data_IF_144342485978
#
_entry.id   IF_144342485978
#
_cell.length_a   1.000
_cell.length_b   1.000
_cell.length_c   1.000
_cell.angle_alpha   90.00
_cell.angle_beta   90.00
_cell.angle_gamma   90.00
#
_symmetry.space_group_name_H-M   'P 1'
#
loop_
_entity.id
_entity.type
_entity.pdbx_description
1 polymer ?
#
# COMPACT_ATOMS: atom_id res chain seq x y z
N UNK A 1 0.43 -16.21 -26.47
CA UNK A 1 -0.87 -16.07 -26.13
C UNK A 1 -0.77 -16.32 -24.60
N UNK A 2 -1.05 -15.29 -23.39
CA UNK A 2 -0.84 -15.32 -21.93
C UNK A 2 -2.08 -16.60 -21.58
N UNK A 3 -1.83 -17.41 -21.38
CA UNK A 3 -2.81 -18.97 -20.98
C UNK A 3 -2.58 -19.03 -19.60
N UNK A 4 -3.83 -17.91 -18.98
CA UNK A 4 -4.22 -17.89 -17.77
C UNK A 4 -4.99 -19.19 -16.98
N UNK A 5 -5.50 -20.08 -17.71
CA UNK A 5 -5.92 -21.39 -16.99
C UNK A 5 -4.28 -21.80 -16.72
N UNK A 6 -3.59 -22.06 -17.85
CA UNK A 6 -2.35 -22.95 -17.18
C UNK A 6 -1.91 -22.39 -15.95
N UNK A 7 -1.23 -21.09 -15.76
CA UNK A 7 -0.88 -20.26 -14.75
C UNK A 7 -1.72 -20.61 -13.57
N UNK A 8 -3.04 -20.41 -13.80
CA UNK A 8 -3.96 -21.04 -12.19
C UNK A 8 -3.09 -22.30 -11.26
N UNK A 9 -3.10 -23.23 -12.40
CA UNK A 9 -2.14 -24.62 -11.74
C UNK A 9 -1.60 -24.44 -11.52
N UNK A 10 -0.47 -23.33 -11.47
CA UNK A 10 0.37 -23.64 -10.53
C UNK A 10 0.55 -23.02 -9.01
N UNK A 11 -0.56 -22.57 -8.62
CA UNK A 11 -0.60 -21.97 -7.63
C UNK A 11 -1.56 -23.45 -6.41
N UNK A 12 -1.17 -23.22 -5.78
CA UNK A 12 -1.42 -24.64 -4.83
C UNK A 12 -2.26 -24.26 -3.57
N UNK A 13 -3.17 -25.04 -2.82
CA UNK A 13 -3.35 -24.51 -1.49
C UNK A 13 -2.43 -24.87 -0.23
N UNK A 14 -2.28 -23.86 0.49
CA UNK A 14 -1.54 -24.11 1.98
C UNK A 14 -2.04 -24.70 2.72
N UNK A 15 -0.98 -25.93 2.75
CA UNK A 15 -1.98 -26.61 4.08
C UNK A 15 -1.18 -26.40 5.29
N UNK A 16 -2.35 -25.69 6.05
CA UNK A 16 -1.95 -24.76 7.45
C UNK A 16 -1.57 -25.82 8.54
N UNK A 17 -1.79 -27.03 8.74
CA UNK A 17 -1.59 -28.56 9.89
C UNK A 17 -0.16 -28.62 9.51
N UNK A 18 0.10 -28.55 8.44
CA UNK A 18 1.80 -29.24 7.86
C UNK A 18 2.59 -28.11 8.07
N UNK A 19 2.19 -26.76 7.94
CA UNK A 19 3.37 -26.04 8.62
C UNK A 19 3.10 -25.49 9.80
N UNK A 20 2.24 -25.55 10.62
CA UNK A 20 2.49 -25.54 12.38
C UNK A 20 3.17 -26.81 13.02
N UNK A 21 3.18 -28.07 12.21
CA UNK A 21 3.62 -28.67 12.62
C UNK A 21 5.56 -28.90 12.18
N UNK A 22 5.76 -28.19 10.85
CA UNK A 22 7.25 -27.74 10.23
C UNK A 22 7.67 -26.74 11.38
N UNK A 23 7.25 -25.49 11.68
CA UNK A 23 8.18 -24.48 12.05
C UNK A 23 6.99 -23.96 12.93
N UNK A 24 6.41 -24.87 13.66
CA UNK A 24 5.80 -24.02 14.85
C UNK A 24 4.74 -23.10 15.20
N UNK A 25 4.43 -22.78 16.09
CA UNK A 25 2.92 -21.69 15.99
C UNK A 25 3.19 -20.28 15.26
N UNK A 26 2.06 -20.30 13.88
CA UNK A 26 2.64 -19.45 12.61
C UNK A 26 1.81 -17.63 13.75
N UNK A 27 2.13 -16.66 13.55
CA UNK A 27 1.15 -15.72 13.70
C UNK A 27 -0.02 -15.57 13.38
N UNK A 28 -0.95 -15.70 14.37
CA UNK A 28 -3.00 -15.36 13.68
C UNK A 28 -3.02 -14.60 12.34
N UNK A 29 -2.67 -13.47 12.23
CA UNK A 29 -2.76 -12.59 11.24
C UNK A 29 -2.54 -13.33 9.50
N UNK A 30 -0.96 -13.84 9.65
CA UNK A 30 -0.71 -14.95 8.76
C UNK A 30 -1.61 -15.53 8.53
N UNK A 31 -1.94 -16.82 9.22
CA UNK A 31 -2.98 -17.59 9.17
C UNK A 31 -4.06 -17.37 8.56
N UNK A 32 -4.80 -16.47 9.03
CA UNK A 32 -5.70 -15.26 8.65
C UNK A 32 -5.95 -15.57 7.22
N UNK A 33 -4.44 -14.73 6.85
CA UNK A 33 -4.35 -14.53 5.13
C UNK A 33 -4.42 -16.12 4.21
N UNK A 34 -3.83 -17.14 5.00
CA UNK A 34 -3.67 -18.37 4.36
C UNK A 34 -4.74 -18.97 3.86
N UNK A 35 -5.67 -18.60 4.88
CA UNK A 35 -7.16 -19.38 5.06
C UNK A 35 -7.94 -18.49 3.76
N UNK A 36 -7.39 -17.17 3.57
CA UNK A 36 -8.50 -16.51 2.64
C UNK A 36 -7.85 -16.54 1.47
N UNK A 37 -6.24 -16.93 0.82
CA UNK A 37 -5.89 -17.03 -0.04
C UNK A 37 -6.39 -18.73 -0.38
N UNK A 38 -6.77 -19.43 0.49
CA UNK A 38 -7.31 -21.07 -0.16
C UNK A 38 -8.69 -20.98 -0.13
N UNK A 39 -9.51 -20.02 0.45
CA UNK A 39 -10.74 -19.82 -0.24
C UNK A 39 -10.88 -19.07 -1.79
N UNK A 40 -9.99 -17.71 -1.96
CA UNK A 40 -9.46 -17.49 -3.11
C UNK A 40 -9.46 -18.77 -3.96
N UNK A 41 -8.24 -20.11 -4.23
CA UNK A 41 -8.21 -21.01 -5.00
C UNK A 41 -9.08 -21.18 -5.28
N UNK A 42 -10.07 -21.64 -4.00
CA UNK A 42 -11.61 -22.41 -4.27
C UNK A 42 -12.53 -21.71 -5.38
N UNK A 43 -12.50 -20.68 -5.08
CA UNK A 43 -13.23 -19.42 -5.95
C UNK A 43 -12.86 -19.07 -7.14
N UNK A 44 -11.76 -19.47 -7.21
CA UNK A 44 -11.31 -19.50 -8.94
C UNK A 44 -11.64 -20.96 -9.61
N UNK A 45 -11.76 -21.62 -8.76
CA UNK A 45 -11.93 -23.21 -9.27
C UNK A 45 -13.34 -22.87 -9.68
N UNK A 46 -14.37 -22.54 -9.11
CA UNK A 46 -15.63 -21.75 -9.75
C UNK A 46 -16.01 -21.29 -10.49
N UNK A 47 -14.91 -20.44 -11.33
CA UNK A 47 -14.86 -19.40 -11.78
C UNK A 47 -15.74 -17.96 -11.13
N UNK A 48 -15.66 -17.72 -10.09
CA UNK A 48 -16.02 -16.56 -9.64
C UNK A 48 -14.83 -15.36 -8.97
N UNK A 49 -14.09 -15.34 -10.18
CA UNK A 49 -12.81 -13.99 -10.09
C UNK A 49 -13.17 -13.38 -9.20
N UNK A 50 -14.40 -12.25 -9.32
CA UNK A 50 -14.61 -11.64 -8.78
C UNK A 50 -14.43 -11.48 -7.04
N UNK A 51 -15.05 -13.16 -6.36
CA UNK A 51 -14.89 -13.35 -5.22
C UNK A 51 -13.82 -13.86 -4.59
N UNK A 52 -12.96 -14.20 -5.38
CA UNK A 52 -11.58 -14.74 -5.54
C UNK A 52 -10.88 -13.48 -5.53
N UNK A 53 -11.02 -12.05 -6.01
CA UNK A 53 -10.09 -10.97 -6.05
C UNK A 53 -10.70 -9.92 -4.29
N UNK A 54 -12.05 -10.88 -4.11
CA UNK A 54 -12.63 -9.88 -3.11
C UNK A 54 -11.73 -10.85 -1.66
N UNK A 55 -11.53 -12.19 -2.13
CA UNK A 55 -11.11 -12.97 -0.73
C UNK A 55 -9.09 -12.33 -0.49
N UNK A 56 -8.50 -11.95 -2.13
CA UNK A 56 -7.22 -11.36 -1.86
C UNK A 56 -6.97 -10.44 -1.70
N UNK A 57 -7.45 -9.80 -2.00
CA UNK A 57 -7.43 -8.33 -1.21
C UNK A 57 -7.76 -8.23 0.47
N UNK A 58 -8.24 -8.80 0.83
CA UNK A 58 -8.67 -9.23 2.10
C UNK A 58 -7.70 -9.77 2.83
N UNK A 59 -6.94 -10.66 2.14
CA UNK A 59 -5.47 -11.71 2.52
C UNK A 59 -4.49 -10.97 2.54
N UNK A 60 -4.27 -9.71 1.44
CA UNK A 60 -2.73 -9.03 1.55
C UNK A 60 -3.13 -7.63 2.40
N UNK A 61 -4.36 -7.47 2.51
CA UNK A 61 -4.66 -6.28 3.84
C UNK A 61 -3.87 -6.66 5.00
N UNK A 62 -4.27 -8.39 5.42
CA UNK A 62 -3.72 -8.99 6.72
C UNK A 62 -2.57 -9.09 6.56
N UNK A 63 -2.06 -9.47 5.43
CA UNK A 63 -0.77 -9.81 5.38
C UNK A 63 -0.17 -9.43 4.11
N UNK A 64 0.33 -7.89 4.07
CA UNK A 64 1.05 -7.23 2.99
C UNK A 64 2.12 -7.70 2.23
N UNK A 65 3.25 -8.42 2.76
CA UNK A 65 3.80 -9.63 2.19
C UNK A 65 3.71 -10.82 1.33
N UNK A 66 2.38 -11.09 1.17
CA UNK A 66 1.92 -12.31 0.78
C UNK A 66 1.91 -12.35 -0.54
N UNK A 67 2.99 -12.61 -0.84
CA UNK A 67 3.58 -12.13 -2.45
C UNK A 67 2.98 -13.05 -3.20
N UNK A 68 2.86 -14.36 -2.55
CA UNK A 68 2.03 -15.40 -3.90
C UNK A 68 0.71 -14.81 -4.11
N UNK A 69 -0.50 -14.01 -2.79
CA UNK A 69 -1.50 -13.79 -3.36
C UNK A 69 -1.70 -12.56 -3.81
N UNK A 70 -1.10 -11.78 -4.44
CA UNK A 70 -0.53 -10.97 -4.92
C UNK A 70 -0.44 -11.21 -6.49
N UNK A 71 0.45 -12.06 -6.51
CA UNK A 71 0.33 -12.85 -7.68
C UNK A 71 -0.73 -13.67 -8.38
N UNK A 72 -1.56 -14.27 -7.75
CA UNK A 72 -2.76 -14.82 -7.76
C UNK A 72 -3.41 -13.54 -8.09
N UNK A 73 -4.25 -12.60 -7.58
CA UNK A 73 -4.43 -11.56 -7.63
C UNK A 73 -4.79 -10.92 -9.12
N UNK A 74 -3.25 -10.96 -9.28
CA UNK A 74 -2.98 -10.15 -10.72
C UNK A 74 -3.19 -10.98 -11.51
N UNK A 75 -3.14 -12.75 -11.65
CA UNK A 75 -3.31 -13.54 -12.45
C UNK A 75 -5.12 -13.20 -12.26
N UNK A 76 -6.34 -13.30 -11.82
CA UNK A 76 -7.30 -12.79 -11.83
C UNK A 76 -7.80 -11.72 -12.18
N UNK A 77 -6.96 -10.55 -11.99
CA UNK A 77 -7.58 -9.17 -12.67
C UNK A 77 -7.19 -9.69 -14.35
N UNK A 78 -6.41 -10.03 -14.85
CA UNK A 78 -6.04 -10.93 -16.35
C UNK A 78 -7.64 -11.19 -16.80
N UNK A 79 -7.94 -12.52 -16.05
CA UNK A 79 -9.06 -13.41 -16.22
C UNK A 79 -10.16 -12.33 -16.66
N UNK A 80 -10.37 -11.63 -15.53
CA UNK A 80 -11.78 -10.52 -15.75
C UNK A 80 -11.12 -9.28 -17.05
N UNK A 81 -10.12 -9.18 -17.63
CA UNK A 81 -9.94 -8.17 -18.63
C UNK A 81 -9.40 -6.92 -17.90
N UNK A 82 -9.22 -7.09 -16.86
CA UNK A 82 -8.84 -5.36 -15.94
C UNK A 82 -7.55 -5.92 -16.22
N UNK A 83 -6.54 -5.41 -17.68
CA UNK A 83 -4.90 -5.88 -17.47
C UNK A 83 -3.87 -4.79 -16.31
N UNK A 84 -4.71 -3.42 -16.82
CA UNK A 84 -4.19 -2.23 -16.27
C UNK A 84 -3.74 -2.47 -14.36
N UNK A 85 -4.82 -3.35 -13.75
CA UNK A 85 -5.01 -3.48 -12.63
C UNK A 85 -4.09 -4.31 -12.05
N UNK A 86 -3.87 -5.69 -13.20
CA UNK A 86 -3.02 -6.67 -13.18
C UNK A 86 -1.50 -6.37 -12.80
N UNK A 87 -1.32 -5.56 -13.70
CA UNK A 87 -0.08 -4.62 -14.17
C UNK A 87 0.21 -3.71 -12.99
N UNK A 88 -0.21 -2.67 -12.30
CA UNK A 88 -0.45 -2.51 -10.73
C UNK A 88 0.61 -3.55 -9.74
N UNK A 89 -0.34 -4.50 -9.90
CA UNK A 89 -0.20 -5.24 -8.44
C UNK A 89 0.93 -6.29 -8.41
N UNK A 90 1.76 -6.02 -10.21
CA UNK A 90 2.90 -7.29 -10.11
C UNK A 90 3.89 -6.32 -10.33
N UNK A 91 3.58 -4.82 -10.48
CA UNK A 91 5.32 -3.56 -10.40
C UNK A 91 4.98 -3.81 -8.42
N UNK A 92 4.23 -3.77 -8.09
CA UNK A 92 4.10 -3.68 -6.56
C UNK A 92 5.08 -5.21 -5.92
N UNK A 93 4.48 -6.28 -6.53
CA UNK A 93 5.66 -7.17 -5.82
C UNK A 93 6.75 -7.13 -6.67
N UNK A 94 7.06 -6.58 -8.05
CA UNK A 94 8.48 -6.18 -8.21
C UNK A 94 9.03 -5.39 -7.13
N UNK A 95 8.34 -4.32 -6.96
CA UNK A 95 9.23 -3.15 -5.94
C UNK A 95 8.98 -3.91 -4.17
N UNK A 96 8.73 -4.99 -4.20
CA UNK A 96 8.92 -5.44 -2.86
C UNK A 96 10.03 -6.29 -2.38
N UNK A 97 10.41 -6.97 -3.65
CA UNK A 97 12.15 -7.65 -3.76
C UNK A 97 12.04 -9.32 -3.97
N UNK A 98 11.48 -9.37 -2.93
CA UNK A 98 11.20 -10.99 -2.30
C UNK A 98 10.82 -13.03 -3.46
N UNK A 99 9.90 -11.46 -4.24
CA UNK A 99 9.10 -12.38 -5.35
C UNK A 99 9.09 -11.79 -6.84
N UNK A 100 9.77 -11.17 -7.20
CA UNK A 100 9.74 -10.31 -7.80
C UNK A 100 10.30 -10.67 -9.58
N UNK A 101 11.12 -12.29 -9.71
CA UNK A 101 11.13 -12.75 -10.95
C UNK A 101 9.55 -12.92 -11.50
N UNK A 102 8.48 -13.87 -10.66
CA UNK A 102 7.43 -14.09 -11.25
C UNK A 102 5.93 -13.03 -11.98
N UNK A 103 6.26 -12.37 -11.00
CA UNK A 103 5.60 -10.66 -11.29
C UNK A 103 6.35 -10.30 -12.45
N UNK A 104 7.74 -9.99 -12.61
CA UNK A 104 8.11 -9.70 -13.93
C UNK A 104 8.23 -10.02 -15.09
N UNK A 105 7.89 -11.76 -15.01
CA UNK A 105 7.84 -12.37 -16.01
C UNK A 105 5.79 -12.44 -16.26
N UNK A 106 5.21 -12.08 -15.73
CA UNK A 106 3.91 -11.58 -16.09
C UNK A 106 3.76 -10.63 -17.04
N UNK A 107 4.35 -9.35 -16.57
CA UNK A 107 4.24 -8.23 -17.04
C UNK A 107 4.95 -8.11 -18.61
N UNK A 108 6.10 -8.82 -18.69
CA UNK A 108 6.49 -9.30 -19.54
C UNK A 108 5.83 -10.11 -20.94
N UNK A 109 4.83 -10.94 -20.33
CA UNK A 109 4.27 -11.56 -21.47
C UNK A 109 2.76 -11.09 -21.42
N UNK A 110 2.32 -10.03 -20.88
CA UNK A 110 1.55 -8.96 -21.22
C UNK A 110 1.92 -7.90 -22.09
N UNK A 111 3.22 -7.61 -22.02
CA UNK A 111 3.97 -6.92 -23.13
C UNK A 111 4.09 -7.62 -24.97
N UNK A 112 3.94 -8.65 -24.39
CA UNK A 112 3.88 -10.01 -25.85
C UNK A 112 5.34 -10.25 -26.24
N UNK A 113 6.78 -9.87 -25.13
CA UNK A 113 8.12 -9.96 -25.46
C UNK A 113 8.09 -12.10 -24.94
N UNK A 114 8.09 -12.85 -25.82
CA UNK A 114 8.12 -14.56 -25.78
C UNK A 114 9.44 -14.73 -25.85
N UNK A 115 9.99 -14.08 -25.10
CA UNK A 115 12.03 -14.45 -24.89
C UNK A 115 11.84 -15.59 -23.45
N UNK A 116 11.21 -16.96 -23.58
CA UNK A 116 11.74 -17.74 -22.60
C UNK A 116 13.52 -17.80 -22.11
N UNK A 117 14.25 -17.20 -22.03
CA UNK A 117 15.36 -16.80 -21.67
C UNK A 117 15.80 -16.59 -20.52
N UNK A 118 16.27 -17.22 -19.23
CA UNK A 118 16.75 -17.41 -18.03
C UNK A 118 17.35 -16.07 -17.78
N UNK A 119 17.33 -15.31 -16.34
CA UNK A 119 18.25 -14.11 -16.00
C UNK A 119 18.06 -14.71 -14.62
N UNK A 120 19.15 -15.68 -14.51
CA UNK A 120 20.17 -15.77 -13.48
C UNK A 120 21.07 -14.20 -12.84
N UNK A 121 21.16 -13.79 -11.37
CA UNK A 121 21.80 -12.79 -11.29
C UNK A 121 23.01 -12.00 -11.87
N UNK A 122 22.74 -11.01 -12.83
CA UNK A 122 23.86 -9.60 -11.62
C UNK A 122 23.87 -8.15 -12.63
N UNK A 123 24.74 -7.54 -11.39
CA UNK A 123 24.61 -5.85 -11.65
C UNK A 123 25.71 -5.36 -13.11
N UNK A 124 25.12 -4.36 -13.51
CA UNK A 124 25.87 -3.52 -13.89
C UNK A 124 26.51 -3.40 -15.71
N UNK A 125 25.85 -2.16 -16.35
CA UNK A 125 26.45 -0.55 -16.75
C UNK A 125 26.73 -0.81 -18.36
N UNK A 126 26.50 0.40 -18.88
CA UNK A 126 26.08 1.16 -20.00
C UNK A 126 26.00 1.11 -21.40
N UNK A 127 25.08 1.82 -22.05
CA UNK A 127 25.38 2.91 -22.96
C UNK A 127 25.48 2.25 -24.57
N UNK A 128 24.19 2.81 -25.53
CA UNK A 128 23.93 3.58 -26.61
C UNK A 128 23.98 3.82 -27.73
N UNK A 129 23.54 4.10 -29.14
CA UNK A 129 22.19 4.59 -29.01
C UNK A 129 21.56 4.04 -30.32
N UNK A 130 20.64 4.70 -31.01
CA UNK A 130 20.29 4.97 -31.70
C UNK A 130 18.53 4.87 -32.55
N UNK A 131 17.36 5.76 -32.07
CA UNK A 131 16.58 6.26 -33.45
C UNK A 131 16.30 6.12 -34.77
N UNK A 132 15.21 5.42 -34.45
CA UNK A 132 14.26 4.94 -36.04
C UNK A 132 13.12 4.74 -35.81
N UNK A 133 12.22 5.64 -35.37
CA UNK A 133 10.91 5.98 -35.05
C UNK A 133 10.40 6.27 -36.97
N UNK A 134 10.07 5.13 -37.76
CA UNK A 134 9.28 5.62 -38.78
C UNK A 134 8.85 4.39 -39.53
N UNK A 135 7.94 3.87 -39.07
CA UNK A 135 6.74 2.85 -39.88
C UNK A 135 5.91 2.93 -39.49
N UNK A 136 4.52 3.91 -39.84
CA UNK A 136 3.26 4.31 -39.74
C UNK A 136 2.77 4.96 -40.86
N UNK A 137 3.01 4.28 -42.12
CA UNK A 137 2.94 5.08 -43.44
C UNK A 137 3.15 3.92 -44.49
N UNK A 138 2.45 3.09 -44.36
CA UNK A 138 2.09 2.11 -45.48
C UNK A 138 0.84 1.61 -45.96
N UNK A 139 0.62 1.09 -46.73
CA UNK A 139 -0.99 0.35 -47.07
C UNK A 139 -2.32 1.12 -46.73
N UNK A 140 -2.44 1.92 -48.02
CA UNK A 140 -4.09 2.34 -48.69
C UNK A 140 -3.35 2.36 -49.87
N UNK A 141 -4.11 1.02 -50.55
CA UNK A 141 -4.73 1.04 -51.69
C UNK A 141 -4.98 -0.09 -52.04
N UNK A 142 -6.19 -1.08 -52.53
CA UNK A 142 -6.35 -1.52 -53.67
C UNK A 142 -7.62 -2.01 -53.63
N UNK A 143 -8.21 -1.83 -54.58
CA UNK A 143 -9.35 -2.54 -55.20
C UNK A 143 -10.63 -1.69 -56.25
N UNK A 144 -10.64 -1.21 -57.11
CA UNK A 144 -11.91 -0.65 -57.92
C UNK A 144 -12.71 -2.52 -58.23
N UNK A 145 -13.80 -1.87 -58.98
CA UNK A 145 -13.74 -1.84 -59.80
C UNK A 145 -15.18 -1.16 -60.87
N UNK A 146 -14.86 -0.76 -62.10
CA UNK A 146 -15.89 -0.89 -63.12
C UNK A 146 -17.12 0.01 -63.66
N UNK A 147 -17.20 0.61 -64.95
CA UNK A 147 -17.87 1.30 -65.38
C UNK A 147 -19.29 0.28 -65.99
N UNK A 148 -20.50 0.92 -65.71
CA UNK A 148 -21.09 1.12 -67.10
C UNK A 148 -22.69 1.64 -67.07
N UNK A 149 -22.91 3.29 -67.80
CA UNK A 149 -23.96 3.23 -67.99
C UNK A 149 -25.26 2.68 -68.37
N UNK A 150 -25.89 1.89 -67.19
CA UNK A 150 -27.41 1.44 -67.73
C UNK A 150 -28.26 2.01 -65.82
N UNK A 151 -28.02 2.30 -65.44
CA UNK A 151 -28.78 2.55 -64.10
C UNK A 151 -30.02 2.86 -63.64
N UNK A 152 -30.66 3.68 -64.25
CA UNK A 152 -31.76 4.78 -63.96
C UNK A 152 -33.06 4.15 -64.61
N UNK A 153 -33.31 3.38 -65.54
CA UNK A 153 -34.00 2.86 -66.70
C UNK A 153 -34.90 1.74 -65.58
N UNK A 154 -33.93 1.03 -64.99
CA UNK A 154 -34.37 -0.02 -64.09
C UNK A 154 -35.46 0.41 -62.63
N UNK A 155 -34.76 1.82 -62.29
CA UNK A 155 -35.85 2.06 -61.02
C UNK A 155 -37.12 2.92 -61.77
N UNK A 156 -37.16 3.47 -62.88
CA UNK A 156 -37.73 4.03 -63.24
C UNK A 156 -39.43 2.82 -63.77
N UNK A 157 -38.85 1.63 -64.32
CA UNK A 157 -39.78 0.61 -64.18
C UNK A 157 -40.44 0.19 -63.29
N UNK A 158 -39.51 -0.03 -62.17
CA UNK A 158 -40.25 -0.67 -61.16
C UNK A 158 -41.13 0.76 -59.88
N UNK A 159 -40.81 1.95 -60.41
CA UNK A 159 -41.72 3.10 -59.86
C UNK A 159 -43.04 2.92 -60.51
N UNK A 160 -43.07 2.85 -61.70
CA UNK A 160 -43.87 3.08 -62.45
C UNK A 160 -45.17 1.29 -62.29
N UNK A 161 -44.60 0.03 -61.91
CA UNK A 161 -45.37 -1.14 -61.48
C UNK A 161 -45.58 -1.04 -60.43
N UNK A 162 -45.30 0.13 -59.04
CA UNK A 162 -45.42 0.06 -57.73
C UNK A 162 -46.81 1.23 -58.02
N UNK A 163 -46.93 2.29 -58.72
CA UNK A 163 -47.84 3.36 -58.86
C UNK A 163 -49.24 2.29 -59.35
N UNK A 164 -49.02 1.41 -60.26
CA UNK A 164 -50.14 0.95 -61.03
C UNK A 164 -50.83 -0.19 -59.81
N UNK A 165 -50.15 -0.94 -58.69
CA UNK A 165 -50.12 -1.64 -57.72
C UNK A 165 -51.41 -1.06 -57.00
N UNK A 166 -50.53 0.14 -56.14
CA UNK A 166 -51.03 1.00 -55.35
C UNK A 166 -52.87 1.41 -55.76
N UNK A 167 -52.67 1.81 -57.09
CA UNK A 167 -54.04 2.32 -57.76
C UNK A 167 -55.04 1.02 -58.02
N UNK A 168 -54.46 0.25 -58.41
CA UNK A 168 -55.55 -1.04 -58.22
C UNK A 168 -56.09 -1.86 -57.04
N UNK A 169 -55.18 -1.50 -56.41
CA UNK A 169 -55.68 -1.55 -54.81
C UNK A 169 -56.52 -0.59 -54.06
N UNK A 170 -56.43 0.53 -54.49
CA UNK A 170 -57.08 1.78 -53.78
C UNK A 170 -58.80 1.24 -55.34
N UNK A 171 -58.49 0.80 -56.44
CA UNK A 171 -60.17 0.76 -56.57
C UNK A 171 -60.39 -0.95 -56.67
N UNK A 172 -59.55 -1.07 -56.21
CA UNK A 172 -60.45 -2.88 -56.05
C UNK A 172 -60.94 -3.04 -54.27
N UNK A 173 -60.82 -1.79 -53.67
CA UNK A 173 -61.37 -1.54 -52.04
C UNK A 173 -62.74 -1.12 -52.25
N UNK A 174 -64.03 -2.19 -51.85
CA UNK A 174 -65.05 -1.85 -52.01
C UNK A 174 -65.57 -0.73 -51.26
N UNK A 175 -66.48 0.36 -51.71
CA UNK A 175 -66.27 1.85 -50.81
C UNK A 175 -67.48 0.99 -49.33
N UNK A 176 -67.36 -0.07 -49.54
CA UNK A 176 -68.60 -0.66 -48.24
C UNK A 176 -68.25 -0.36 -47.08
N UNK A 177 -68.95 0.52 -46.13
CA UNK A 177 -68.51 0.31 -44.65
C UNK A 177 -68.18 -0.87 -43.89
N UNK A 178 -67.10 -0.97 -43.86
CA UNK A 178 -66.87 -2.44 -42.61
C UNK A 178 -67.37 -1.99 -41.48
N UNK A 179 -68.68 -2.35 -40.88
CA UNK A 179 -68.76 -2.38 -39.52
C UNK A 179 -67.85 -3.66 -38.87
N UNK A 180 -66.48 -3.04 -38.52
CA UNK A 180 -65.94 -3.81 -38.14
C UNK A 180 -66.24 -3.38 -36.55
N UNK A 181 -66.77 -4.32 -36.55
CA UNK A 181 -67.56 -4.25 -34.61
C UNK A 181 -66.45 -4.14 -33.66
N UNK A 182 -65.68 -3.18 -33.55
CA UNK A 182 -64.42 -3.17 -33.03
C UNK A 182 -64.74 -3.41 -31.38
N UNK A 183 -65.73 -3.61 -30.70
CA UNK A 183 -66.26 -3.39 -29.37
C UNK A 183 -66.20 -4.76 -29.07
N UNK A 184 -66.06 -6.23 -29.96
CA UNK A 184 -65.81 -7.39 -29.92
C UNK A 184 -64.38 -7.40 -29.70
N UNK A 185 -62.81 -6.43 -30.40
CA UNK A 185 -61.84 -6.55 -30.46
C UNK A 185 -61.59 -5.75 -29.05
N UNK A 186 -62.29 -4.65 -28.27
CA UNK A 186 -62.08 -3.99 -27.46
C UNK A 186 -63.01 -4.85 -25.97
N UNK A 187 -63.40 -5.72 -26.25
CA UNK A 187 -64.12 -6.51 -24.67
C UNK A 187 -63.05 -7.62 -24.12
N UNK A 188 -61.60 -8.00 -24.76
CA UNK A 188 -60.58 -8.49 -23.62
C UNK A 188 -59.51 -6.76 -22.98
N UNK A 189 -60.45 -5.61 -22.48
CA UNK A 189 -60.04 -4.36 -22.36
C UNK A 189 -59.26 -5.05 -20.35
N UNK A 190 -60.06 -5.84 -19.78
CA UNK A 190 -59.54 -6.23 -18.82
C UNK A 190 -58.32 -7.35 -18.41
N UNK A 191 -57.88 -8.13 -19.54
CA UNK A 191 -56.68 -8.89 -19.16
C UNK A 191 -55.99 -8.16 -19.65
N UNK A 192 -56.10 -7.28 -21.08
CA UNK A 192 -54.99 -6.56 -21.13
C UNK A 192 -54.15 -5.73 -20.09
N UNK A 193 -55.28 -5.33 -19.59
CA UNK A 193 -55.11 -3.63 -18.55
C UNK A 193 -54.39 -4.37 -17.34
N UNK A 194 -55.11 -5.55 -16.79
CA UNK A 194 -53.97 -6.49 -15.55
C UNK A 194 -52.51 -6.73 -15.86
N UNK A 195 -52.20 -6.43 -17.48
CA UNK A 195 -50.84 -7.39 -17.95
C UNK A 195 -49.74 -6.22 -17.92
N UNK A 196 -50.69 -5.02 -18.44
CA UNK A 196 -50.04 -3.67 -18.29
C UNK A 196 -49.73 -3.50 -16.86
N UNK A 197 -50.76 -3.43 -15.84
CA UNK A 197 -50.27 -2.69 -14.66
C UNK A 197 -49.22 -4.20 -14.09
N UNK A 198 -49.33 -5.25 -14.38
CA UNK A 198 -48.33 -6.11 -13.95
C UNK A 198 -47.01 -6.44 -14.66
N UNK A 199 -46.93 -5.96 -15.67
CA UNK A 199 -45.98 -5.37 -16.25
C UNK A 199 -45.23 -4.35 -15.51
N UNK A 200 -45.64 -3.31 -15.67
CA UNK A 200 -45.40 -1.53 -15.04
C UNK A 200 -44.93 -1.94 -13.54
N UNK A 201 -45.27 -3.36 -12.76
CA UNK A 201 -45.05 -3.82 -11.54
C UNK A 201 -43.47 -4.00 -11.48
N UNK A 202 -43.43 -5.08 -12.86
CA UNK A 202 -42.45 -5.85 -12.46
C UNK A 202 -41.20 -4.72 -13.08
N UNK A 203 -41.76 -4.22 -14.25
CA UNK A 203 -40.11 -2.63 -14.31
C UNK A 203 -40.26 -1.91 -13.15
N UNK A 204 -41.07 -1.61 -12.48
CA UNK A 204 -41.08 -0.64 -11.29
C UNK A 204 -39.65 -1.32 -10.37
N UNK A 205 -40.02 -2.50 -10.36
CA UNK A 205 -39.39 -3.69 -9.16
C UNK A 205 -38.24 -4.03 -9.68
N UNK A 206 -38.00 -4.13 -10.97
CA UNK A 206 -36.71 -4.23 -11.68
C UNK A 206 -35.54 -2.90 -12.02
N UNK A 207 -36.42 -2.02 -12.32
CA UNK A 207 -35.68 -0.46 -11.68
C UNK A 207 -35.10 -0.24 -10.18
N UNK A 208 -35.89 -0.85 -9.15
CA UNK A 208 -35.42 -0.98 -7.72
C UNK A 208 -34.24 -1.93 -7.40
N UNK A 209 -34.64 -2.45 -8.20
CA UNK A 209 -33.37 -3.56 -8.17
C UNK A 209 -31.52 -3.24 -8.78
N UNK A 210 -32.11 -2.65 -10.01
CA UNK A 210 -31.27 -1.66 -10.75
C UNK A 210 -30.18 -1.09 -9.80
N UNK A 211 -31.31 -0.27 -9.27
CA UNK A 211 -30.66 0.88 -8.48
C UNK A 211 -30.48 0.50 -7.41
N UNK A 212 -30.25 -0.52 -6.46
CA UNK A 212 -30.29 -0.78 -5.51
C UNK A 212 -28.19 -1.93 -5.81
N UNK A 213 -28.47 -2.14 -7.15
CA UNK A 213 -27.41 -3.32 -7.04
C UNK A 213 -25.97 -1.95 -7.70
N UNK A 214 -26.69 -0.92 -8.18
CA UNK A 214 -25.66 0.53 -8.63
C UNK A 214 -25.40 0.97 -7.31
N UNK A 215 -25.71 1.01 -6.30
CA UNK A 215 -25.45 1.64 -5.12
C UNK A 215 -24.46 0.85 -4.41
N UNK A 216 -24.81 -0.63 -4.46
CA UNK A 216 -23.89 -1.50 -4.11
C UNK A 216 -22.45 -1.76 -4.72
N UNK A 217 -22.18 -0.96 -6.49
CA UNK A 217 -21.21 -1.02 -6.84
C UNK A 217 -20.58 0.37 -7.15
N UNK A 218 -21.14 1.20 -6.45
CA UNK A 218 -20.70 2.29 -5.81
C UNK A 218 -20.08 2.48 -4.65
N UNK A 219 -20.80 1.86 -3.57
CA UNK A 219 -20.12 1.66 -2.27
C UNK A 219 -18.80 0.69 -2.55
N UNK A 220 -19.04 -0.44 -3.33
CA UNK A 220 -18.11 -1.33 -3.57
C UNK A 220 -16.47 -0.45 -4.42
N UNK A 221 -16.84 0.38 -5.78
CA UNK A 221 -15.65 1.13 -5.87
C UNK A 221 -15.10 2.21 -5.11
N UNK A 222 -16.28 2.90 -3.93
CA UNK A 222 -15.61 3.57 -3.11
C UNK A 222 -14.74 3.22 -2.03
N UNK A 223 -15.03 1.97 -1.67
CA UNK A 223 -14.29 0.80 -0.71
C UNK A 223 -13.05 0.50 -1.54
N UNK A 224 -12.89 0.19 -2.42
CA UNK A 224 -11.50 -0.41 -3.56
C UNK A 224 -10.59 1.30 -3.69
N UNK A 225 -10.90 2.26 -3.49
CA UNK A 225 -10.47 3.18 -3.79
C UNK A 225 -9.83 3.32 -2.71
N UNK A 226 -10.57 3.63 -1.50
CA UNK A 226 -10.18 3.95 -0.15
C UNK A 226 -8.64 2.64 0.06
N UNK A 227 -8.97 1.58 -0.30
CA UNK A 227 -8.04 0.30 -0.14
C UNK A 227 -6.80 0.39 -0.74
N UNK A 228 -6.92 0.98 -1.90
CA UNK A 228 -5.97 1.55 -2.90
C UNK A 228 -5.55 2.67 -2.59
N UNK A 229 -5.65 3.66 -1.36
CA UNK A 229 -5.28 5.23 -0.88
C UNK A 229 -4.29 4.44 0.00
N UNK A 230 -5.03 3.29 1.08
CA UNK A 230 -3.95 2.81 1.98
C UNK A 230 -2.91 1.78 1.58
N UNK A 231 -2.98 1.28 0.68
CA UNK A 231 -2.09 0.21 -0.13
C UNK A 231 -1.07 1.21 -0.83
N UNK A 232 -1.13 2.04 -1.04
CA UNK A 232 0.32 2.80 -1.57
C UNK A 232 0.84 3.99 -0.33
N UNK A 233 -0.65 4.42 0.53
CA UNK A 233 0.73 4.84 1.87
C UNK A 233 1.55 3.77 2.05
N UNK A 234 0.77 2.64 2.60
CA UNK A 234 1.94 1.40 3.09
C UNK A 234 2.75 0.97 2.33
N UNK A 235 2.65 0.79 0.46
CA UNK A 235 3.60 0.71 -0.04
C UNK A 235 5.13 1.98 -0.04
N UNK A 236 4.75 3.60 -0.20
CA UNK A 236 5.34 4.70 0.25
C UNK A 236 6.53 4.28 1.82
N UNK A 237 5.92 3.49 2.70
CA UNK A 237 6.50 3.93 4.18
C UNK A 237 7.08 2.30 4.66
N UNK A 238 6.61 1.70 3.37
CA UNK A 238 7.54 0.23 3.62
C UNK A 238 9.07 0.04 3.65
N UNK A 239 9.40 1.11 2.77
CA UNK A 239 11.06 1.30 2.60
C UNK A 239 11.63 1.95 3.68
N UNK A 240 10.95 2.07 4.67
CA UNK A 240 11.34 3.47 6.14
C UNK A 240 11.25 2.05 6.95
N UNK A 241 10.40 1.50 7.33
CA UNK A 241 9.81 0.29 7.82
C UNK A 241 11.27 -0.80 8.03
N UNK A 242 11.46 -1.13 6.30
CA UNK A 242 12.59 -2.25 5.99
C UNK A 242 13.68 -1.91 6.58
N UNK A 243 14.21 -0.09 6.21
CA UNK A 243 15.14 0.44 6.25
C UNK A 243 15.28 0.42 8.41
N UNK A 244 14.28 0.48 8.92
CA UNK A 244 14.19 0.75 10.76
C UNK A 244 14.10 -1.32 10.91
N UNK A 245 13.84 -2.11 10.17
CA UNK A 245 13.75 -3.94 10.81
C UNK A 245 15.51 -3.62 10.48
N UNK A 246 15.75 -3.32 9.25
CA UNK A 246 17.46 -3.37 9.17
C UNK A 246 18.55 -2.49 10.06
N UNK A 247 18.13 -1.97 11.17
CA UNK A 247 19.14 -0.83 11.74
C UNK A 247 18.83 -2.17 13.04
N UNK A 248 17.69 -2.77 13.42
CA UNK A 248 17.24 -3.48 14.33
C UNK A 248 17.61 -4.73 14.29
N UNK A 249 18.11 -5.44 13.05
CA UNK A 249 18.51 -6.52 13.42
C UNK A 249 20.11 -6.41 13.13
N UNK A 250 20.62 -5.50 12.74
CA UNK A 250 22.16 -4.83 12.94
C UNK A 250 22.77 -4.78 14.14
N UNK A 251 21.73 -4.50 15.24
CA UNK A 251 21.52 -4.41 16.56
C UNK A 251 22.14 -2.33 16.69
N UNK A 252 21.59 -2.16 15.96
CA UNK A 252 22.38 -0.20 15.54
C UNK A 252 20.90 0.22 16.70
N UNK A 253 21.06 0.13 17.24
CA UNK A 253 19.60 0.54 18.50
C UNK A 253 19.50 2.27 18.59
N UNK A 254 20.67 2.62 18.73
CA UNK A 254 20.42 4.09 18.69
C UNK A 254 20.31 4.75 17.22
N UNK A 255 21.15 4.44 16.31
CA UNK A 255 20.46 4.77 15.17
C UNK A 255 18.82 4.81 14.71
N UNK A 256 18.55 3.79 15.20
CA UNK A 256 16.68 3.08 15.04
C UNK A 256 16.09 4.62 15.82
N UNK A 257 16.46 4.49 17.15
CA UNK A 257 15.56 5.50 17.90
C UNK A 257 15.85 7.45 17.53
N UNK A 258 16.71 7.42 16.95
CA UNK A 258 17.56 9.28 16.42
C UNK A 258 16.19 9.11 14.90
N UNK A 259 16.12 7.86 14.06
CA UNK A 259 15.13 7.95 12.81
C UNK A 259 13.82 8.19 13.53
N UNK A 260 13.44 7.54 14.03
CA UNK A 260 12.03 7.43 14.84
C UNK A 260 11.77 8.83 15.71
N UNK A 261 12.30 9.26 16.40
CA UNK A 261 11.90 10.58 17.26
C UNK A 261 12.19 11.52 16.86
N UNK A 262 13.52 11.70 15.91
CA UNK A 262 14.02 12.97 15.43
C UNK A 262 13.46 12.97 13.93
N UNK A 263 13.29 12.23 12.82
CA UNK A 263 13.59 12.15 11.69
C UNK A 263 11.90 12.05 11.00
N UNK A 264 11.04 10.73 11.54
CA UNK A 264 10.09 10.37 11.50
C UNK A 264 9.12 11.34 12.10
N UNK A 265 9.40 12.29 13.31
CA UNK A 265 8.23 12.88 14.67
C UNK A 265 8.10 13.89 13.67
N UNK A 266 6.40 14.05 13.77
CA UNK A 266 5.49 15.08 13.42
C UNK A 266 5.14 14.74 11.85
N UNK A 267 5.46 13.55 11.31
CA UNK A 267 5.40 13.21 9.48
C UNK A 267 3.76 12.39 9.78
N UNK A 268 2.93 12.71 8.63
CA UNK A 268 1.53 11.38 8.79
C UNK A 268 1.84 10.27 8.33
N UNK A 269 2.05 9.85 9.18
CA UNK A 269 1.96 7.79 9.60
C UNK A 269 0.65 7.36 9.69
N UNK A 270 0.53 6.36 8.86
CA UNK A 270 -0.66 5.88 8.67
C UNK A 270 -0.69 5.09 9.91
N UNK A 271 -1.96 5.08 10.22
CA UNK A 271 -2.13 4.29 11.64
C UNK A 271 -1.61 2.74 12.16
N UNK A 272 -1.87 2.41 11.22
CA UNK A 272 -1.31 1.00 11.35
C UNK A 272 0.02 0.64 11.22
N UNK A 273 0.95 1.65 10.42
CA UNK A 273 2.62 1.65 10.10
C UNK A 273 3.26 1.69 11.57
N UNK A 274 2.04 3.12 12.42
CA UNK A 274 2.44 3.99 13.38
C UNK A 274 2.74 2.97 14.48
N UNK A 275 1.70 2.16 14.59
CA UNK A 275 1.30 0.57 15.47
C UNK A 275 2.74 -0.17 15.20
N UNK A 276 3.11 -0.49 14.08
CA UNK A 276 4.58 -0.95 14.24
C UNK A 276 6.00 -0.30 14.11
N UNK A 277 6.07 0.68 14.11
CA UNK A 277 7.04 1.65 14.54
C UNK A 277 7.10 2.28 16.12
N UNK A 278 5.91 2.25 16.83
CA UNK A 278 5.86 1.83 17.81
C UNK A 278 6.17 0.85 18.68
N UNK A 279 6.12 -0.29 18.17
CA UNK A 279 6.40 -1.28 18.65
C UNK A 279 7.83 -1.76 18.90
N UNK A 280 8.13 -1.54 17.60
CA UNK A 280 9.84 -1.28 17.51
C UNK A 280 10.59 -0.35 17.93
N UNK A 281 9.88 0.87 18.19
CA UNK A 281 10.87 1.50 19.08
C UNK A 281 10.57 1.63 20.72
N UNK A 282 9.68 0.81 21.37
CA UNK A 282 9.72 0.05 22.75
C UNK A 282 10.40 -0.94 22.59
N UNK A 283 10.25 -1.74 21.56
CA UNK A 283 11.36 -2.64 22.13
C UNK A 283 13.07 -2.59 21.51
N UNK A 284 13.58 -1.32 21.00
CA UNK A 284 14.57 -0.67 20.63
C UNK A 284 14.85 0.17 21.83
N UNK A 285 14.43 1.11 22.62
CA UNK A 285 14.72 1.55 23.32
C UNK A 285 15.26 1.71 24.36
N UNK A 286 14.78 0.06 25.78
CA UNK A 286 16.00 -0.18 26.14
C UNK A 286 17.39 -0.66 25.77
N UNK A 287 17.53 -1.01 24.57
CA UNK A 287 19.06 -1.61 24.04
C UNK A 287 19.62 -0.28 23.64
N UNK A 288 18.82 0.62 23.12
CA UNK A 288 19.69 1.58 22.94
C UNK A 288 20.41 2.59 24.07
N UNK A 289 19.67 2.95 24.92
CA UNK A 289 20.27 3.41 26.34
C UNK A 289 21.49 3.42 26.20
N UNK A 290 22.45 2.08 26.17
CA UNK A 290 24.06 2.19 26.63
C UNK A 290 24.75 2.65 25.22
N UNK A 291 23.90 1.90 24.03
CA UNK A 291 24.60 2.82 22.74
C UNK A 291 24.54 4.75 22.16
N UNK A 292 23.58 5.17 23.14
CA UNK A 292 23.34 6.35 23.50
C UNK A 292 24.69 7.09 24.67
N UNK A 293 24.75 6.20 26.03
CA UNK A 293 25.60 6.27 26.41
C UNK A 293 26.91 6.20 26.13
N UNK A 294 27.21 5.14 25.65
CA UNK A 294 28.78 4.77 24.98
C UNK A 294 29.33 5.90 24.02
N UNK A 295 28.46 6.25 23.29
CA UNK A 295 28.28 6.78 22.04
C UNK A 295 28.70 8.75 22.62
N UNK A 296 27.86 9.28 23.91
CA UNK A 296 27.85 10.49 24.82
C UNK A 296 29.46 10.87 25.12
N UNK A 297 29.61 9.60 25.81
CA UNK A 297 30.54 9.18 26.39
C UNK A 297 32.26 9.77 25.95
N UNK A 298 32.17 8.87 24.33
CA UNK A 298 33.31 8.66 23.36
C UNK A 298 33.46 10.20 23.16
N UNK A 299 32.43 11.36 22.69
CA UNK A 299 32.31 12.33 22.07
C UNK A 299 32.99 13.57 23.21
N UNK A 300 32.41 13.25 24.75
CA UNK A 300 33.19 13.91 25.75
C UNK A 300 34.50 13.54 25.95
N UNK A 301 34.69 12.47 26.13
CA UNK A 301 35.91 12.14 27.06
C UNK A 301 36.98 12.63 25.35
N UNK A 302 36.97 12.67 24.23
CA UNK A 302 37.73 13.25 22.85
C UNK A 302 37.43 14.34 23.13
N UNK A 303 36.74 15.24 23.73
CA UNK A 303 36.68 16.84 23.64
C UNK A 303 37.55 17.44 25.14
N UNK A 304 38.50 17.02 25.56
CA UNK A 304 39.09 17.26 26.89
C UNK A 304 39.80 17.56 26.49
N UNK A 305 41.03 17.79 25.28
CA UNK A 305 41.74 18.88 25.07
C UNK A 305 41.40 20.25 24.39
N UNK A 306 40.41 19.64 23.07
CA UNK A 306 39.30 21.11 22.26
C UNK A 306 38.88 22.22 23.15
N UNK A 307 37.91 21.58 24.03
CA UNK A 307 36.40 22.18 24.84
C UNK A 307 35.78 22.85 23.67
N UNK A 308 35.53 21.87 22.62
CA UNK A 308 34.34 22.56 21.62
C UNK A 308 33.32 22.48 22.26
N UNK A 309 32.73 23.44 21.73
CA UNK A 309 31.39 23.52 22.60
C UNK A 309 30.26 22.85 21.22
N UNK A 310 30.56 22.94 20.69
CA UNK A 310 29.54 21.70 19.67
C UNK A 310 29.65 20.63 20.00
N UNK A 311 30.75 19.86 19.75
CA UNK A 311 31.13 18.63 20.71
C UNK A 311 30.78 18.36 22.00
N UNK A 312 30.50 19.02 22.91
CA UNK A 312 29.66 19.30 24.05
C UNK A 312 28.36 19.06 24.00
N UNK A 313 27.82 19.64 23.36
CA UNK A 313 26.37 19.99 22.46
C UNK A 313 26.03 18.34 22.02
N UNK A 314 26.37 17.99 20.99
CA UNK A 314 26.68 17.22 20.65
C UNK A 314 26.28 15.63 22.05
N UNK A 315 27.50 15.65 22.56
CA UNK A 315 27.45 14.73 23.82
C UNK A 315 26.16 15.13 24.68
N UNK A 316 25.95 16.42 24.98
CA UNK A 316 24.79 16.24 25.77
C UNK A 316 23.59 16.14 25.01
N UNK A 317 23.17 16.37 23.80
CA UNK A 317 22.18 15.95 23.02
C UNK A 317 21.97 14.13 22.71
N UNK A 318 23.08 13.44 22.76
CA UNK A 318 23.24 11.66 23.33
C UNK A 318 22.98 11.26 24.63
N UNK A 319 23.41 12.16 25.62
CA UNK A 319 22.86 11.85 26.91
C UNK A 319 21.41 12.28 27.45
N UNK A 320 20.86 13.45 26.71
CA UNK A 320 19.51 13.85 26.69
C UNK A 320 19.01 13.00 26.30
N UNK A 321 19.20 12.15 25.25
CA UNK A 321 18.50 10.89 24.65
C UNK A 321 18.49 9.68 25.78
N UNK A 322 19.56 9.52 26.13
CA UNK A 322 19.57 8.25 26.97
C UNK A 322 18.86 8.11 28.09
N UNK A 323 18.71 9.99 28.92
CA UNK A 323 17.95 9.77 30.17
C UNK A 323 16.58 10.23 29.62
N UNK A 324 16.24 10.45 28.48
CA UNK A 324 14.84 10.52 28.54
C UNK A 324 14.13 9.40 28.26
N UNK A 325 14.87 8.36 27.72
CA UNK A 325 14.75 6.39 27.48
C UNK A 325 14.55 5.88 29.38
N UNK A 326 15.97 6.40 29.84
CA UNK A 326 15.33 5.89 31.17
C UNK A 326 14.34 6.68 31.85
N UNK A 327 14.16 7.28 32.14
CA UNK A 327 12.80 7.98 32.39
C UNK A 327 11.28 7.53 32.25
N UNK A 328 11.63 7.51 30.98
CA UNK A 328 10.28 6.45 29.90
C UNK A 328 10.09 5.47 30.36
N UNK A 329 11.22 4.51 30.60
CA UNK A 329 10.91 2.85 31.43
C UNK A 329 11.05 3.03 32.79
N UNK A 330 11.42 4.02 33.36
CA UNK A 330 11.76 4.21 34.88
C UNK A 330 12.38 2.99 35.48
N UNK A 331 13.96 3.35 34.53
CA UNK A 331 14.96 2.34 35.26
C UNK A 331 15.82 3.09 35.85
N UNK A 332 16.32 2.26 37.12
CA UNK A 332 16.70 2.43 38.38
C UNK A 332 17.93 1.65 38.51
N UNK A 333 18.27 1.14 37.75
CA UNK A 333 19.59 0.45 37.34
C UNK A 333 21.07 0.84 37.77
N UNK A 334 22.16 0.53 38.18
CA UNK A 334 23.35 1.07 38.91
C UNK A 334 24.19 1.70 37.95
N UNK A 335 23.98 1.69 36.82
CA UNK A 335 24.60 1.87 35.59
C UNK A 335 23.94 3.70 34.98
N UNK A 336 22.56 3.52 35.93
CA UNK A 336 21.79 4.83 35.42
C UNK A 336 22.64 5.97 36.00
N UNK A 337 23.07 6.01 37.39
CA UNK A 337 23.94 6.91 37.68
C UNK A 337 25.30 7.95 37.27
N UNK A 338 25.70 7.13 36.87
CA UNK A 338 26.91 7.54 36.14
C UNK A 338 26.63 8.05 34.71
N UNK A 339 25.32 7.39 34.07
CA UNK A 339 24.43 8.20 32.66
C UNK A 339 24.21 9.81 33.23
N UNK A 340 23.47 10.06 34.24
CA UNK A 340 22.67 11.09 35.01
C UNK A 340 24.34 11.96 35.41
N UNK A 341 25.31 11.27 35.40
CA UNK A 341 26.70 12.39 36.03
C UNK A 341 27.10 12.78 35.36
N UNK A 342 27.27 12.73 34.24
CA UNK A 342 28.41 12.37 32.74
C UNK A 342 27.11 13.33 32.13
N UNK A 343 26.17 13.23 31.90
CA UNK A 343 25.24 13.54 31.08
C UNK A 343 24.81 15.48 31.60
N UNK A 344 25.20 15.29 33.22
CA UNK A 344 24.69 16.81 33.90
C UNK A 344 26.43 17.77 33.63
N UNK A 345 27.04 16.81 33.54
CA UNK A 345 28.46 17.32 32.90
C UNK A 345 28.48 17.70 31.83
N UNK A 346 28.19 17.26 30.96
CA UNK A 346 28.19 17.27 29.25
C UNK A 346 27.26 18.68 29.23
N UNK A 347 25.80 18.19 29.68
CA UNK A 347 24.83 19.69 29.26
C UNK A 347 25.65 20.67 29.71
N UNK A 348 26.08 20.87 30.96
CA UNK A 348 26.62 22.19 31.51
C UNK A 348 27.27 22.75 30.73
N UNK A 349 28.50 21.87 30.49
CA UNK A 349 29.96 22.55 29.36
C UNK A 349 28.88 22.75 27.73
N UNK A 350 27.77 22.17 27.45
CA UNK A 350 27.87 22.37 26.17
C UNK A 350 26.90 23.84 25.74
N UNK A 351 26.65 24.85 27.21
CA UNK A 351 26.02 25.95 27.34
C UNK A 351 24.86 26.14 25.97
N UNK A 352 23.93 25.08 25.82
CA UNK A 352 22.83 25.03 25.00
C UNK A 352 21.42 24.70 25.35
N UNK A 353 20.20 25.14 25.33
CA UNK A 353 19.93 26.54 24.51
C UNK A 353 20.79 27.53 24.67
N UNK A 354 20.67 27.68 25.79
CA UNK A 354 21.49 28.96 26.68
C UNK A 354 22.02 28.93 28.12
N UNK A 355 23.09 29.19 28.68
CA UNK A 355 23.84 28.18 29.34
C UNK A 355 23.39 28.76 30.90
N UNK A 356 22.30 29.29 30.81
CA UNK A 356 21.04 29.37 32.22
C UNK A 356 20.58 28.13 32.21
N UNK A 357 19.46 28.09 30.89
CA UNK A 357 19.20 27.27 30.68
C UNK A 357 19.84 25.19 31.33
N UNK A 358 20.70 25.09 30.30
CA UNK A 358 21.76 24.22 30.45
C UNK A 358 22.32 24.30 31.57
N UNK A 359 22.78 25.15 32.68
CA UNK A 359 23.31 24.86 33.85
C UNK A 359 22.16 24.65 35.10
N UNK A 360 20.68 25.28 34.81
CA UNK A 360 19.38 24.48 35.37
C UNK A 360 19.39 23.27 35.29
N UNK A 361 19.36 22.58 33.87
CA UNK A 361 19.20 20.71 33.38
C UNK A 361 20.03 20.04 33.89
N UNK A 362 21.72 20.67 34.11
CA UNK A 362 22.90 19.83 34.50
C UNK A 362 22.09 19.62 36.42
N UNK A 363 22.02 20.79 36.91
CA UNK A 363 21.50 20.42 38.47
C UNK A 363 20.23 19.37 38.58
N UNK A 364 19.38 19.46 37.73
CA UNK A 364 18.54 18.79 37.76
C UNK A 364 18.74 17.22 38.06
N UNK A 365 19.73 17.10 36.79
CA UNK A 365 20.56 15.67 36.56
C UNK A 365 21.27 15.22 37.70
N UNK A 366 21.99 16.46 38.80
CA UNK A 366 22.72 16.13 39.68
C UNK A 366 22.08 16.21 41.14
N UNK A 367 20.58 16.57 41.25
CA UNK A 367 19.72 16.67 42.26
C UNK A 367 19.18 15.24 41.92
N UNK A 368 18.75 14.79 40.94
CA UNK A 368 18.43 13.06 40.93
C UNK A 368 19.18 12.02 41.44
N UNK A 369 20.53 12.47 41.04
CA UNK A 369 21.66 11.16 41.74
C UNK A 369 21.50 10.94 43.00
N UNK A 370 21.15 12.68 43.84
CA UNK A 370 21.52 13.06 45.48
C UNK A 370 20.06 11.75 46.08
N UNK A 371 19.08 12.11 45.16
CA UNK A 371 17.58 11.86 45.63
C UNK A 371 17.41 10.41 45.30
N UNK A 372 17.71 9.73 44.51
CA UNK A 372 17.73 8.43 43.80
C UNK A 372 18.62 7.55 44.22
N UNK A 373 20.05 8.16 44.24
CA UNK A 373 21.11 7.03 44.65
C UNK A 373 22.30 7.84 45.91
N UNK A 374 21.42 8.38 47.04
CA UNK A 374 22.01 9.18 47.85
C UNK A 374 23.75 8.54 48.44
N UNK A 375 23.79 7.20 48.86
CA UNK A 375 24.80 6.75 49.05
C UNK A 375 25.96 6.74 48.18
N UNK A 376 25.61 6.95 46.64
CA UNK A 376 26.76 6.68 45.58
C UNK A 376 27.58 7.61 45.38
N UNK A 377 28.77 7.26 44.94
CA UNK A 377 30.19 8.21 44.88
C UNK A 377 30.14 9.61 44.14
N UNK A 378 28.93 9.61 43.13
CA UNK A 378 28.26 10.14 42.65
C UNK A 378 27.47 11.29 43.00
N UNK A 379 26.88 10.88 44.15
CA UNK A 379 25.74 11.79 44.90
C UNK A 379 26.93 13.19 45.75
N UNK A 380 28.08 12.19 46.17
CA UNK A 380 29.03 13.44 46.47
C UNK A 380 29.73 14.34 45.61
N UNK A 381 29.74 13.76 44.52
CA UNK A 381 30.56 14.28 43.40
C UNK A 381 29.38 15.68 43.00
N UNK A 382 28.13 15.00 42.72
CA UNK A 382 26.66 15.99 42.59
C UNK A 382 27.07 17.15 42.81
N UNK A 383 26.64 17.08 44.52
CA UNK A 383 26.99 18.05 45.20
C UNK A 383 28.11 19.04 45.45
N UNK A 384 29.14 18.37 44.87
CA UNK A 384 29.96 19.71 44.40
C UNK A 384 29.92 20.17 43.32
N UNK A 385 29.09 19.87 42.25
CA UNK A 385 28.99 20.23 40.91
C UNK A 385 28.23 21.24 40.75
N UNK A 386 27.06 21.00 41.91
CA UNK A 386 25.43 22.04 41.80
C UNK A 386 26.62 23.46 42.71
N UNK A 387 27.08 22.54 43.72
CA UNK A 387 27.86 24.28 44.46
C UNK A 387 28.44 25.37 43.52
N UNK A 388 29.11 24.18 42.28
CA UNK A 388 30.18 25.11 41.47
C UNK A 388 29.25 25.75 40.54
N UNK A 389 28.34 25.81 39.90
CA UNK A 389 26.98 25.98 38.92
C UNK A 389 26.45 27.37 40.10
N UNK A 390 25.96 26.87 40.67
CA UNK A 390 25.56 28.17 41.49
C UNK A 390 26.53 29.10 41.87
N UNK A 391 27.35 28.86 41.95
CA UNK A 391 28.65 29.96 42.18
C UNK A 391 28.85 30.31 40.76
N UNK A 392 28.41 30.32 39.49
CA UNK A 392 28.51 30.82 38.35
C UNK A 392 30.17 30.25 37.70
N UNK A 393 30.70 29.42 38.73
CA UNK A 393 31.80 28.68 37.91
C UNK A 393 31.75 27.64 37.06
N UNK A 394 32.42 27.31 35.99
CA UNK A 394 32.49 26.80 35.00
C UNK A 394 32.95 25.39 35.60
N UNK A 395 31.81 24.04 34.81
CA UNK A 395 32.75 22.59 35.63
C UNK A 395 33.78 21.97 34.66
N UNK A 396 34.58 21.51 35.56
CA UNK A 396 35.60 20.55 35.04
C UNK A 396 35.31 19.71 34.03
N UNK A 397 35.81 19.45 32.43
CA UNK A 397 35.58 18.31 32.30
C UNK A 397 36.15 17.01 32.95
#
# INVERSE_FOLDING_TARGET
MFNIAEELTNFKPIDLENIEQKIGAIPDDMKNAMELYNKALNEISNKNEDIAIIALKKAISIYPEFYEAMNLMGICYIAIGEEENAREIFNKVIQMDDNSLRAARYIKRLDGDISDDEFTQTRRIKKLPDKLSSISKLVSNELAPSDSKTGLFKYILVFILGVLITSLIWIAVPNNKVNIELSNLFNKPTQDAKRIEELEGEISELNSRLNEAQGFLEAARENEKQLQGQMDQYIAWSKNLRELDKLYYQGKYRELVVEIEKNLAGLDIPDVIKQEITALSNEAKPKSVLQFYETARSLYNSNSKSKDLDTYRQSADEYRMAISIIEELEDTSSYVVEIYYYGGKAIALSESPSKEQADAEAINCFETIISKWPNSVYANYSRARINELEAGKTIKH
#
